data_IF_361881182995
#
_entry.id   IF_361881182995
#
_cell.length_a   1.000
_cell.length_b   1.000
_cell.length_c   1.000
_cell.angle_alpha   90.00
_cell.angle_beta   90.00
_cell.angle_gamma   90.00
#
_symmetry.space_group_name_H-M   'P 1'
#
loop_
_entity.id
_entity.type
_entity.pdbx_description
1 polymer ?
#
# COMPACT_ATOMS: atom_id res chain seq x y z
N UNK A 1 -21.29 16.94 7.35
CA UNK A 1 -19.84 16.69 6.48
C UNK A 1 -18.30 16.42 6.28
N UNK A 2 -18.71 15.26 6.57
CA UNK A 2 -16.88 15.02 6.93
C UNK A 2 -16.11 15.09 5.85
N UNK A 3 -15.17 16.50 5.08
CA UNK A 3 -14.68 16.92 4.24
C UNK A 3 -13.18 16.13 4.17
N UNK A 4 -12.81 15.08 2.82
CA UNK A 4 -11.69 15.17 2.52
C UNK A 4 -10.31 15.53 3.28
N UNK A 5 -10.24 14.64 4.17
CA UNK A 5 -8.93 14.86 5.10
C UNK A 5 -8.20 14.02 4.28
N UNK A 6 -6.62 14.88 4.01
CA UNK A 6 -5.48 13.74 2.92
C UNK A 6 -5.33 12.61 3.73
N UNK A 7 -5.28 11.85 2.95
CA UNK A 7 -5.16 9.97 2.83
C UNK A 7 -3.09 10.24 3.73
N UNK A 8 -3.38 10.56 4.74
CA UNK A 8 -1.25 9.90 5.00
C UNK A 8 -1.25 9.28 5.43
N UNK A 9 -0.13 8.39 5.40
CA UNK A 9 0.85 7.24 6.11
C UNK A 9 0.32 7.06 7.16
N UNK A 10 0.66 7.99 8.26
CA UNK A 10 -0.29 8.59 10.05
C UNK A 10 -1.53 7.46 9.65
N UNK A 11 -2.72 8.27 9.15
CA UNK A 11 -3.60 7.31 8.79
C UNK A 11 -4.22 5.91 8.38
N UNK A 12 -3.33 5.44 7.44
CA UNK A 12 -3.40 4.17 7.27
C UNK A 12 -2.95 3.54 8.24
N UNK A 13 -1.79 3.98 8.43
CA UNK A 13 -1.35 3.11 9.63
C UNK A 13 -2.10 2.94 10.97
N UNK A 14 -3.15 3.73 11.49
CA UNK A 14 -3.93 4.14 12.68
C UNK A 14 -5.01 3.05 11.71
N UNK A 15 -5.47 2.97 10.76
CA UNK A 15 -6.64 2.08 10.34
C UNK A 15 -6.19 0.86 10.74
N UNK A 16 -5.05 0.59 9.98
CA UNK A 16 -4.54 -0.87 10.09
C UNK A 16 -4.53 -1.41 11.48
N UNK A 17 -3.93 -0.63 12.32
CA UNK A 17 -4.09 -0.91 13.67
C UNK A 17 -5.46 -1.46 14.14
N UNK A 18 -6.66 -0.39 13.53
CA UNK A 18 -8.07 -1.06 14.10
C UNK A 18 -8.55 -1.94 13.31
N UNK A 19 -7.80 -2.44 11.91
CA UNK A 19 -8.69 -3.39 11.55
C UNK A 19 -7.99 -4.95 11.98
N UNK A 20 -6.72 -4.62 12.44
CA UNK A 20 -6.27 -5.74 13.06
C UNK A 20 -6.80 -6.21 14.58
N UNK A 21 -6.70 -4.99 15.24
CA UNK A 21 -8.02 -5.20 16.36
C UNK A 21 -9.26 -6.24 16.14
N UNK A 22 -10.31 -5.69 15.41
CA UNK A 22 -11.41 -5.88 14.88
C UNK A 22 -11.38 -7.65 14.02
N UNK A 23 -10.12 -7.78 13.94
CA UNK A 23 -9.75 -8.91 13.36
C UNK A 23 -9.63 -10.04 14.39
N UNK A 24 -9.09 -9.64 15.32
CA UNK A 24 -8.77 -10.11 16.78
C UNK A 24 -10.08 -10.95 17.62
N UNK A 25 -10.74 -9.97 17.30
CA UNK A 25 -12.04 -10.02 18.35
C UNK A 25 -13.22 -10.70 17.41
N UNK A 26 -13.61 -10.40 16.03
CA UNK A 26 -14.41 -10.99 14.97
C UNK A 26 -13.99 -11.69 14.02
N UNK A 27 -12.89 -12.48 13.84
CA UNK A 27 -12.04 -13.60 13.11
C UNK A 27 -11.89 -12.42 11.79
N UNK A 28 -11.12 -13.43 11.51
CA UNK A 28 -10.31 -12.63 9.77
C UNK A 28 -11.34 -12.98 8.86
N UNK A 29 -11.93 -13.68 8.67
CA UNK A 29 -12.87 -13.96 7.21
C UNK A 29 -13.63 -12.79 6.72
N UNK A 30 -14.00 -11.60 7.33
CA UNK A 30 -14.81 -10.59 6.79
C UNK A 30 -13.87 -9.65 6.71
N UNK A 31 -13.15 -9.23 7.56
CA UNK A 31 -11.93 -7.91 7.53
C UNK A 31 -10.45 -8.30 6.88
N UNK A 32 -9.85 -9.66 6.59
CA UNK A 32 -8.92 -9.90 5.52
C UNK A 32 -8.91 -9.12 4.68
N UNK A 33 -9.75 -8.95 3.38
CA UNK A 33 -9.64 -8.22 2.07
C UNK A 33 -9.33 -6.51 3.04
N UNK A 34 -9.86 -5.95 3.85
CA UNK A 34 -9.89 -4.93 4.05
C UNK A 34 -8.87 -4.51 4.64
N UNK A 35 -8.15 -5.28 5.33
CA UNK A 35 -6.31 -5.41 5.78
C UNK A 35 -5.61 -5.52 4.40
N UNK A 36 -5.60 -6.10 3.64
CA UNK A 36 -5.35 -6.41 2.50
C UNK A 36 -4.92 -5.50 1.80
N UNK A 37 -6.33 -4.24 1.58
CA UNK A 37 -6.29 -3.44 0.88
C UNK A 37 -5.29 -1.84 1.34
N UNK A 38 -5.13 -2.10 2.70
CA UNK A 38 -4.46 -0.98 3.51
C UNK A 38 -3.53 -0.95 3.18
N UNK A 39 -2.67 -2.18 3.38
CA UNK A 39 -1.27 -2.54 3.26
C UNK A 39 -1.05 -2.22 1.77
N UNK A 40 -1.27 -2.65 0.99
CA UNK A 40 -1.39 -2.17 -0.96
C UNK A 40 -1.75 -0.24 -0.66
N UNK A 41 -2.36 0.15 -0.19
CA UNK A 41 -2.36 1.57 0.15
C UNK A 41 -1.31 2.06 0.52
N UNK A 42 -0.72 1.39 1.87
CA UNK A 42 0.65 1.96 2.61
C UNK A 42 1.86 1.86 1.78
N UNK A 43 1.83 1.13 0.99
CA UNK A 43 3.05 0.19 0.20
C UNK A 43 3.06 1.28 -1.13
N UNK A 44 2.11 1.55 -1.82
CA UNK A 44 1.99 3.13 -2.88
C UNK A 44 1.85 4.34 -2.09
N UNK A 45 1.54 3.99 -1.01
CA UNK A 45 1.93 5.79 -0.36
C UNK A 45 3.73 5.94 -0.19
N UNK A 46 4.20 5.32 0.17
CA UNK A 46 5.87 4.97 -0.14
C UNK A 46 6.51 5.14 -1.11
N UNK A 47 6.23 4.31 -1.87
CA UNK A 47 6.56 4.08 -3.66
C UNK A 47 6.69 5.54 -4.28
N UNK A 48 5.12 6.11 -4.05
CA UNK A 48 5.37 7.26 -4.23
C UNK A 48 5.63 8.64 -3.88
N UNK A 49 6.87 8.53 -2.78
CA UNK A 49 7.45 8.99 -2.15
C UNK A 49 8.72 8.47 -2.07
N UNK A 50 9.17 7.78 -2.15
CA UNK A 50 10.87 7.00 -2.04
C UNK A 50 10.99 7.65 -4.05
N UNK A 51 12.14 8.09 -4.08
CA UNK A 51 12.98 8.57 -5.61
C UNK A 51 14.02 7.12 -5.36
N UNK A 52 14.12 6.70 -4.87
CA UNK A 52 14.66 5.22 -5.04
C UNK A 52 14.37 4.24 -5.24
N UNK A 53 12.61 4.22 -4.76
CA UNK A 53 12.14 3.32 -5.28
C UNK A 53 11.76 3.02 -7.11
N UNK A 54 11.23 4.50 -7.33
CA UNK A 54 11.09 4.90 -8.29
C UNK A 54 12.42 5.17 -9.28
N UNK A 55 13.37 5.07 -8.82
CA UNK A 55 14.26 4.84 -9.69
C UNK A 55 14.76 2.97 -9.92
N UNK A 56 14.64 2.54 -9.38
CA UNK A 56 14.38 0.84 -9.13
C UNK A 56 13.74 0.60 -10.39
N UNK A 57 12.18 0.91 -10.10
CA UNK A 57 11.08 0.26 -10.90
C UNK A 57 11.43 0.77 -12.43
N UNK A 58 12.33 2.17 -12.97
CA UNK A 58 12.54 2.55 -14.39
C UNK A 58 13.74 1.86 -14.49
N UNK A 59 14.21 1.26 -13.63
CA UNK A 59 15.70 0.36 -13.91
C UNK A 59 15.32 -0.90 -14.53
N UNK A 60 14.03 -1.82 -13.65
CA UNK A 60 13.77 -2.41 -14.03
C UNK A 60 13.35 -3.06 -15.30
N UNK A 61 12.03 -1.95 -15.63
CA UNK A 61 11.10 -1.96 -17.05
C UNK A 61 12.29 -1.43 -18.13
N UNK A 62 13.55 -0.63 -17.64
CA UNK A 62 14.46 -0.90 -18.92
C UNK A 62 14.91 -2.73 -19.20
N UNK A 63 15.64 -2.92 -17.93
CA UNK A 63 16.24 -3.95 -18.26
C UNK A 63 15.07 -5.31 -19.16
N UNK A 64 13.60 -4.91 -18.31
CA UNK A 64 12.46 -6.44 -18.91
C UNK A 64 12.45 -5.87 -20.46
N UNK A 65 12.52 -4.49 -20.73
CA UNK A 65 12.53 -4.30 -22.04
C UNK A 65 13.67 -4.80 -23.23
N UNK A 66 14.86 -4.59 -22.67
CA UNK A 66 16.01 -5.39 -23.46
C UNK A 66 15.83 -6.72 -23.53
N UNK A 67 15.41 -7.56 -22.33
CA UNK A 67 15.62 -9.01 -22.53
C UNK A 67 14.49 -9.47 -23.37
N UNK A 68 13.52 -8.74 -23.66
CA UNK A 68 12.13 -9.25 -24.77
C UNK A 68 12.65 -8.47 -26.48
N UNK A 69 13.55 -7.95 -26.68
CA UNK A 69 13.76 -7.99 -27.83
C UNK A 69 15.46 -8.61 -28.64
N UNK A 70 15.86 -9.78 -27.40
CA UNK A 70 16.51 -10.52 -28.25
C UNK A 70 16.18 -12.38 -28.45
#
# INVERSE_FOLDING_TARGET
MQGDQPITEARIKQALVAVAYVISEYGRTEYGPLMERLERELLMYREARDPMSRARAILDEDQAAREKSI
#
